data_IF_642575377923
#
_entry.id   IF_642575377923
#
_cell.length_a   1.000
_cell.length_b   1.000
_cell.length_c   1.000
_cell.angle_alpha   90.00
_cell.angle_beta   90.00
_cell.angle_gamma   90.00
#
_symmetry.space_group_name_H-M   'P 1'
#
loop_
_entity.id
_entity.type
_entity.pdbx_description
1 polymer ?
#
# COMPACT_ATOMS: atom_id res chain seq x y z
N UNK A 1 27.57 -7.88 -48.29
CA UNK A 1 27.56 -7.60 -46.68
C UNK A 1 26.79 -6.46 -46.70
N UNK A 2 25.72 -5.95 -46.63
CA UNK A 2 24.75 -4.46 -45.97
C UNK A 2 24.77 -4.44 -44.66
N UNK A 3 25.65 -3.37 -43.95
CA UNK A 3 25.47 -3.28 -42.63
C UNK A 3 24.45 -2.34 -42.01
N UNK A 4 23.23 -2.44 -41.61
CA UNK A 4 22.30 -1.81 -41.51
C UNK A 4 22.62 -1.34 -39.68
N UNK A 5 23.00 -0.02 -39.75
CA UNK A 5 23.37 0.65 -38.82
C UNK A 5 22.33 1.18 -38.57
N UNK A 6 21.48 0.77 -36.79
CA UNK A 6 20.19 1.08 -36.32
C UNK A 6 20.47 2.26 -35.40
N UNK A 7 19.88 3.66 -35.79
CA UNK A 7 20.00 4.46 -35.19
C UNK A 7 19.35 4.28 -33.84
N UNK A 8 19.28 4.04 -32.51
CA UNK A 8 18.73 4.38 -31.85
C UNK A 8 18.26 6.07 -31.42
N UNK A 9 17.19 6.38 -31.67
CA UNK A 9 16.26 7.65 -31.72
C UNK A 9 15.93 7.33 -30.24
N UNK A 10 17.09 8.09 -29.12
CA UNK A 10 16.72 8.60 -27.89
C UNK A 10 15.68 9.74 -27.86
N UNK A 11 14.36 9.00 -27.81
CA UNK A 11 13.54 10.21 -27.52
C UNK A 11 13.63 10.65 -26.10
N UNK A 12 13.76 11.94 -25.63
CA UNK A 12 13.73 12.26 -24.04
C UNK A 12 12.50 12.42 -23.57
N UNK A 13 12.30 11.90 -22.38
CA UNK A 13 11.11 11.66 -22.00
C UNK A 13 10.85 12.79 -21.29
N UNK A 14 9.72 13.74 -21.85
CA UNK A 14 9.75 15.23 -20.95
C UNK A 14 9.08 14.75 -19.71
N UNK A 15 9.71 14.92 -18.11
CA UNK A 15 8.80 14.84 -17.27
C UNK A 15 7.71 16.10 -16.95
N UNK A 16 6.89 16.11 -17.47
CA UNK A 16 5.32 17.14 -17.24
C UNK A 16 5.22 17.36 -15.67
N UNK A 17 5.91 17.62 -15.56
CA UNK A 17 5.22 18.70 -13.84
C UNK A 17 4.04 19.14 -13.84
N UNK A 18 3.15 18.02 -13.17
CA UNK A 18 2.04 18.41 -12.42
C UNK A 18 2.15 19.57 -11.96
N UNK A 19 1.48 20.36 -12.20
CA UNK A 19 1.36 21.94 -11.04
C UNK A 19 0.55 21.74 -10.37
N UNK A 20 0.53 22.16 -9.02
CA UNK A 20 -0.68 21.55 -7.84
C UNK A 20 -1.60 22.74 -7.80
N UNK A 21 -2.52 22.62 -7.75
CA UNK A 21 -3.91 23.19 -8.27
C UNK A 21 -3.99 24.13 -6.80
N UNK A 22 -4.76 25.40 -6.78
CA UNK A 22 -4.86 26.35 -5.57
C UNK A 22 -5.76 25.06 -4.56
N UNK A 23 -5.02 26.12 -3.07
CA UNK A 23 -6.15 25.36 -2.04
C UNK A 23 -7.27 25.74 -2.08
N UNK A 24 -7.79 24.83 -1.76
CA UNK A 24 -9.25 24.75 -1.80
C UNK A 24 -10.24 24.83 -0.69
N UNK A 25 -9.12 23.62 0.07
CA UNK A 25 -10.11 23.57 1.66
C UNK A 25 -8.86 23.71 2.73
N UNK A 26 -9.01 24.82 3.57
CA UNK A 26 -8.48 24.67 5.04
C UNK A 26 -8.57 24.09 6.62
N UNK A 27 -7.76 23.96 6.57
CA UNK A 27 -7.44 23.40 7.96
C UNK A 27 -6.96 24.06 9.19
N UNK A 28 -7.82 24.81 10.48
CA UNK A 28 -6.82 25.52 11.41
C UNK A 28 -6.45 24.13 12.40
N UNK A 29 -5.92 24.38 12.91
CA UNK A 29 -4.70 23.80 13.94
C UNK A 29 -4.74 23.81 15.24
N UNK A 30 -5.95 22.79 16.05
CA UNK A 30 -6.31 22.82 17.40
C UNK A 30 -5.12 21.97 18.33
N UNK A 31 -5.73 22.62 19.64
CA UNK A 31 -4.40 21.58 20.62
C UNK A 31 -5.00 20.54 20.67
N UNK A 32 -3.81 19.22 20.64
CA UNK A 32 -3.84 17.82 20.54
C UNK A 32 -4.30 17.16 19.34
N UNK A 33 -4.11 18.31 18.14
CA UNK A 33 -4.32 17.63 16.88
C UNK A 33 -2.95 16.42 16.54
N UNK A 34 -2.74 15.61 15.76
CA UNK A 34 -2.21 15.27 14.79
C UNK A 34 -2.26 15.17 13.22
N UNK A 35 -1.58 14.72 12.66
CA UNK A 35 -1.85 14.14 10.98
C UNK A 35 -2.70 13.43 10.94
N UNK A 36 -2.52 11.97 11.62
CA UNK A 36 -3.52 11.22 11.51
C UNK A 36 -5.35 11.60 11.63
N UNK A 37 -5.35 12.39 13.18
CA UNK A 37 -6.16 12.90 13.55
C UNK A 37 -7.11 14.07 12.68
N UNK A 38 -6.48 14.73 12.28
CA UNK A 38 -6.53 15.86 11.02
C UNK A 38 -7.42 15.04 9.88
N UNK A 39 -6.50 14.13 9.12
CA UNK A 39 -7.18 13.16 8.49
C UNK A 39 -8.49 12.52 8.60
N UNK A 40 -8.49 11.84 9.71
CA UNK A 40 -9.83 11.25 9.98
C UNK A 40 -10.90 12.01 10.18
N UNK A 41 -10.90 13.30 10.91
CA UNK A 41 -11.70 13.95 10.96
C UNK A 41 -12.04 15.20 9.97
N UNK A 42 -11.14 15.11 8.66
CA UNK A 42 -11.43 16.11 7.56
C UNK A 42 -11.79 15.41 6.53
N UNK A 43 -11.45 13.86 6.90
CA UNK A 43 -11.75 12.92 5.56
C UNK A 43 -10.32 13.15 4.20
N UNK A 44 -9.09 13.27 5.19
CA UNK A 44 -8.40 13.65 3.87
C UNK A 44 -7.50 12.50 4.03
N UNK A 45 -6.42 11.67 3.26
CA UNK A 45 -5.38 10.91 3.46
C UNK A 45 -4.23 11.73 3.76
N UNK A 46 -3.80 10.48 5.03
CA UNK A 46 -2.41 11.26 5.58
C UNK A 46 -1.52 11.37 4.54
N UNK A 47 -1.54 10.87 2.89
CA UNK A 47 -0.42 11.11 2.26
C UNK A 47 -0.24 12.74 1.80
N UNK A 48 -1.91 12.71 1.46
CA UNK A 48 -2.58 14.07 0.87
C UNK A 48 -2.14 15.29 1.70
N UNK A 49 -2.45 14.90 2.76
CA UNK A 49 -1.72 15.98 4.07
C UNK A 49 -0.39 16.37 4.17
N UNK A 50 0.16 15.51 4.32
CA UNK A 50 1.87 15.69 3.90
C UNK A 50 2.55 16.14 2.85
N UNK A 51 2.19 15.39 1.87
CA UNK A 51 2.40 16.16 0.05
C UNK A 51 1.89 17.37 0.35
N UNK A 52 0.72 17.84 0.64
CA UNK A 52 0.26 19.18 -0.06
C UNK A 52 1.26 20.38 1.20
N UNK A 53 1.50 19.62 2.22
CA UNK A 53 2.16 20.69 3.43
C UNK A 53 3.81 20.44 3.60
N UNK A 54 4.14 19.63 2.21
CA UNK A 54 5.57 18.96 2.00
C UNK A 54 6.61 20.90 2.32
N UNK A 55 7.65 20.38 3.35
CA UNK A 55 8.38 21.52 3.71
C UNK A 55 8.44 22.59 4.68
N UNK A 56 6.73 22.10 5.15
CA UNK A 56 6.34 23.29 5.94
C UNK A 56 5.91 22.12 7.44
N UNK A 57 5.00 21.22 7.26
CA UNK A 57 5.30 20.31 8.19
C UNK A 57 6.13 19.09 7.72
N UNK A 58 6.98 18.39 9.10
CA UNK A 58 7.95 17.34 9.09
C UNK A 58 7.17 16.09 8.73
N UNK A 59 7.52 15.41 8.30
CA UNK A 59 7.60 13.60 8.40
C UNK A 59 7.01 13.13 9.45
N UNK A 60 7.29 13.26 10.49
CA UNK A 60 7.06 13.33 11.58
C UNK A 60 5.69 13.72 12.19
N UNK A 61 4.89 14.69 11.17
CA UNK A 61 3.88 15.67 12.08
C UNK A 61 4.07 16.33 13.40
N UNK A 62 5.26 16.71 13.63
CA UNK A 62 5.37 17.21 15.27
C UNK A 62 5.48 18.76 15.48
N UNK A 63 5.71 19.26 14.55
CA UNK A 63 5.61 20.61 14.50
C UNK A 63 4.08 21.39 13.93
N UNK A 64 3.33 21.22 14.05
CA UNK A 64 1.66 21.64 13.86
C UNK A 64 1.45 22.60 15.36
N UNK A 65 1.50 23.83 14.52
CA UNK A 65 1.30 25.16 15.74
C UNK A 65 -0.11 25.20 15.77
N UNK A 66 -0.85 25.61 16.94
CA UNK A 66 -1.70 25.68 17.20
C UNK A 66 -2.55 27.15 16.52
N UNK A 67 -4.06 27.09 16.20
CA UNK A 67 -4.30 28.38 14.95
C UNK A 67 -3.41 28.40 13.99
N UNK A 68 -2.24 27.44 13.63
CA UNK A 68 -2.01 27.98 12.37
C UNK A 68 -3.03 26.96 11.01
N UNK A 69 -3.00 27.73 10.00
CA UNK A 69 -3.98 27.27 8.74
C UNK A 69 -3.31 26.46 7.99
N UNK A 70 -2.82 25.49 7.63
CA UNK A 70 -2.86 24.59 6.41
C UNK A 70 -3.54 24.14 5.81
N UNK A 71 -3.70 23.97 4.69
CA UNK A 71 -3.96 23.36 3.00
C UNK A 71 -4.31 21.82 3.36
N UNK A 72 -5.41 21.03 2.88
CA UNK A 72 -5.89 19.86 3.55
C UNK A 72 -6.63 19.34 2.35
N UNK A 73 -6.31 20.36 1.25
CA UNK A 73 -6.98 20.03 -0.45
C UNK A 73 -6.84 20.54 -1.16
N UNK A 74 -5.73 20.19 -2.86
CA UNK A 74 -6.18 21.39 -3.98
C UNK A 74 -7.47 21.10 -4.80
N UNK A 75 -7.58 21.78 -5.56
CA UNK A 75 -8.67 21.57 -6.32
C UNK A 75 -8.41 20.65 -7.19
N UNK A 76 -9.53 19.59 -7.96
CA UNK A 76 -9.54 18.61 -8.63
C UNK A 76 -8.51 17.33 -7.70
N UNK A 77 -7.48 17.33 -6.81
CA UNK A 77 -6.76 16.38 -6.29
C UNK A 77 -7.26 16.28 -5.19
N UNK A 78 -8.38 16.48 -4.17
CA UNK A 78 -9.00 15.92 -2.79
C UNK A 78 -9.99 15.22 -3.12
N UNK A 79 -9.69 13.90 -2.83
CA UNK A 79 -10.52 13.07 -2.63
C UNK A 79 -11.72 12.40 -1.45
N UNK A 80 -12.80 12.84 -1.73
CA UNK A 80 -13.45 12.68 -0.50
C UNK A 80 -13.82 11.30 0.33
N UNK A 81 -13.65 10.34 -0.39
CA UNK A 81 -13.33 8.46 -0.05
C UNK A 81 -12.10 8.73 0.90
N UNK A 82 -12.25 8.62 2.01
CA UNK A 82 -11.02 8.01 2.81
C UNK A 82 -11.61 6.56 3.95
N UNK A 83 -10.64 6.08 4.15
CA UNK A 83 -10.10 5.39 4.81
C UNK A 83 -9.26 5.00 5.95
N UNK A 84 -9.89 5.09 7.21
CA UNK A 84 -8.92 4.96 8.65
C UNK A 84 -8.93 3.68 8.79
N UNK A 85 -7.55 3.26 8.31
CA UNK A 85 -6.75 1.92 8.57
C UNK A 85 -7.01 0.93 10.60
N UNK A 86 -7.75 0.22 10.81
CA UNK A 86 -7.61 -0.61 11.68
C UNK A 86 -6.58 -1.71 11.74
N UNK A 87 -7.32 -2.09 13.37
CA UNK A 87 -6.24 -3.45 13.72
C UNK A 87 -6.92 -4.88 13.00
N UNK A 88 -5.79 -5.47 12.35
CA UNK A 88 -6.17 -6.56 11.57
C UNK A 88 -6.62 -6.28 10.18
N UNK A 89 -6.40 -5.16 9.61
CA UNK A 89 -6.31 -4.17 7.91
C UNK A 89 -5.84 -5.32 7.29
N UNK A 90 -5.91 -5.50 5.72
CA UNK A 90 -4.93 -5.71 4.94
C UNK A 90 -5.42 -4.57 3.71
N UNK A 91 -4.53 -4.54 3.03
CA UNK A 91 -4.40 -3.81 1.91
C UNK A 91 -5.91 -4.90 0.64
N UNK A 92 -5.19 -6.22 0.98
CA UNK A 92 -6.66 -6.81 -0.08
C UNK A 92 -8.22 -6.70 0.61
N UNK A 93 -8.39 -7.06 2.08
CA UNK A 93 -9.34 -6.48 2.54
C UNK A 93 -10.12 -5.03 1.92
N UNK A 94 -9.24 -4.11 2.15
CA UNK A 94 -9.64 -2.58 2.37
C UNK A 94 -10.18 -2.89 0.80
N UNK A 95 -9.26 -2.86 -0.47
CA UNK A 95 -9.42 -2.71 -1.57
C UNK A 95 -10.75 -3.48 -1.72
N UNK A 96 -10.98 -4.88 -1.63
CA UNK A 96 -12.47 -5.60 -1.81
C UNK A 96 -13.27 -4.92 -1.24
N UNK A 97 -13.43 -4.61 0.22
CA UNK A 97 -14.17 -3.61 0.78
C UNK A 97 -14.31 -2.36 0.04
N UNK A 98 -14.02 -1.81 -0.48
CA UNK A 98 -13.94 -0.17 -1.18
C UNK A 98 -14.31 -0.28 -2.62
N UNK A 99 -14.22 -2.00 -3.29
CA UNK A 99 -14.49 -1.81 -5.01
C UNK A 99 -13.58 -1.80 -5.82
N UNK A 100 -12.46 -1.36 -5.37
CA UNK A 100 -11.10 -0.83 -5.97
C UNK A 100 -10.06 -1.91 -5.96
N UNK A 101 -9.15 -1.73 -7.04
CA UNK A 101 -7.82 -2.64 -7.35
C UNK A 101 -6.66 -2.06 -6.59
N UNK A 102 -5.54 -3.12 -6.08
CA UNK A 102 -4.28 -2.50 -5.68
C UNK A 102 -3.46 -2.08 -6.19
N UNK A 103 -3.51 -1.97 -8.01
CA UNK A 103 -3.12 -0.58 -8.69
C UNK A 103 -3.36 0.70 -8.31
N UNK A 104 -4.74 0.71 -8.05
CA UNK A 104 -5.61 1.91 -7.95
C UNK A 104 -5.17 2.70 -6.42
N UNK A 105 -4.79 1.44 -5.13
CA UNK A 105 -5.03 1.99 -4.07
C UNK A 105 -3.80 2.35 -4.11
N UNK A 106 -2.28 1.83 -4.75
CA UNK A 106 -0.80 2.18 -4.23
C UNK A 106 -0.94 3.50 -4.97
N UNK A 107 -1.51 3.39 -6.46
CA UNK A 107 -1.36 5.34 -7.04
C UNK A 107 -2.33 6.30 -6.17
N UNK A 108 -3.27 5.95 -5.40
CA UNK A 108 -3.47 6.92 -4.06
C UNK A 108 -2.87 6.79 -3.09
N UNK A 109 -1.91 5.77 -2.75
CA UNK A 109 -1.51 6.08 -1.61
C UNK A 109 -0.16 5.66 -1.82
N UNK A 110 0.39 6.60 -2.42
CA UNK A 110 2.24 6.22 -2.89
C UNK A 110 3.27 6.32 -1.95
N UNK A 111 2.83 6.13 -0.48
CA UNK A 111 3.68 5.68 0.49
C UNK A 111 3.73 4.12 1.07
N UNK A 112 2.34 3.45 0.76
CA UNK A 112 2.38 2.40 0.89
C UNK A 112 3.21 1.13 -0.35
N UNK A 113 4.21 0.79 0.43
CA UNK A 113 5.27 -0.35 -0.12
C UNK A 113 4.41 -1.12 -1.19
N UNK A 114 4.59 -2.12 -2.19
CA UNK A 114 4.10 -3.07 -2.93
C UNK A 114 3.63 -4.21 -2.23
N UNK A 115 4.05 -4.55 -1.06
CA UNK A 115 3.59 -5.53 -0.07
C UNK A 115 2.84 -5.55 0.53
N UNK A 116 1.87 -4.09 0.71
CA UNK A 116 1.08 -3.99 2.09
C UNK A 116 1.55 -3.28 3.30
N UNK A 117 3.16 -3.59 3.97
CA UNK A 117 3.33 -4.00 4.92
C UNK A 117 3.59 -3.10 6.26
N UNK A 118 3.28 -1.74 5.48
CA UNK A 118 3.51 -0.61 6.04
C UNK A 118 2.12 0.07 6.66
N UNK A 119 1.20 -0.67 6.56
CA UNK A 119 -0.36 0.11 6.75
C UNK A 119 0.06 0.26 8.40
N UNK A 120 -0.90 1.53 9.32
CA UNK A 120 -0.55 0.75 10.27
C UNK A 120 -1.95 1.77 10.65
N UNK A 121 -2.60 1.28 12.03
CA UNK A 121 -3.55 1.72 12.99
C UNK A 121 -3.45 3.23 12.43
N UNK A 122 -4.97 3.49 12.31
CA UNK A 122 -5.15 5.60 12.70
C UNK A 122 -4.16 5.96 11.13
N UNK A 123 -3.84 5.00 10.25
CA UNK A 123 -3.18 5.87 8.88
C UNK A 123 -4.90 6.22 8.54
N UNK A 124 -5.26 7.11 7.57
CA UNK A 124 -5.49 7.27 6.91
C UNK A 124 -5.82 7.23 5.29
N UNK A 125 -6.27 6.15 4.22
CA UNK A 125 -6.00 5.72 2.86
C UNK A 125 -7.10 6.40 1.90
N UNK A 126 -6.67 7.32 1.13
CA UNK A 126 -7.53 7.34 -0.07
C UNK A 126 -8.15 6.47 -0.71
N UNK A 127 -9.37 6.16 -1.39
CA UNK A 127 -9.82 4.75 -1.42
C UNK A 127 -10.99 5.19 -2.66
N UNK A 128 -10.46 6.79 -3.06
CA UNK A 128 -11.17 7.11 -4.39
C UNK A 128 -11.60 5.89 -5.57
N UNK A 129 -12.23 6.06 -6.36
CA UNK A 129 -12.10 4.78 -7.43
C UNK A 129 -11.68 5.77 -9.07
N UNK A 130 -11.17 6.83 -9.13
CA UNK A 130 -10.40 7.87 -9.99
C UNK A 130 -9.08 7.56 -9.02
N UNK A 131 -7.53 8.11 -9.90
CA UNK A 131 -6.48 8.58 -9.25
C UNK A 131 -6.32 10.00 -9.20
N UNK A 132 -6.14 10.02 -7.77
CA UNK A 132 -6.67 11.42 -7.21
C UNK A 132 -5.99 11.88 -6.04
N UNK A 133 -4.63 12.36 -6.74
CA UNK A 133 -3.56 12.65 -5.70
C UNK A 133 -2.75 13.75 -5.81
N UNK A 134 -2.34 14.43 -4.86
CA UNK A 134 -1.33 15.57 -4.80
C UNK A 134 0.04 15.54 -5.72
N UNK A 135 0.33 16.30 -6.56
CA UNK A 135 1.62 16.13 -7.52
C UNK A 135 2.52 15.94 -6.24
N UNK A 136 3.38 15.28 -6.26
CA UNK A 136 4.66 14.80 -5.20
C UNK A 136 5.89 15.64 -5.34
N UNK A 137 6.33 16.65 -4.16
CA UNK A 137 6.74 17.27 -4.08
C UNK A 137 8.64 16.82 -4.67
N UNK A 138 9.20 17.56 -5.75
CA UNK A 138 10.70 16.76 -6.20
C UNK A 138 10.47 15.80 -7.05
N UNK A 139 9.02 15.48 -7.26
CA UNK A 139 8.93 14.23 -8.32
C UNK A 139 9.09 13.07 -7.90
N UNK A 140 9.45 12.93 -6.30
CA UNK A 140 9.17 11.88 -5.74
C UNK A 140 8.30 11.38 -4.69
N UNK A 141 7.27 10.38 -4.51
CA UNK A 141 6.63 10.34 -3.10
C UNK A 141 7.00 10.95 -1.81
N UNK A 142 5.96 11.32 -0.95
CA UNK A 142 6.44 12.03 0.58
C UNK A 142 6.34 10.64 1.40
N UNK A 143 7.75 10.56 2.03
CA UNK A 143 7.74 9.12 2.90
C UNK A 143 6.90 9.91 4.15
N UNK A 144 5.78 8.95 4.74
CA UNK A 144 5.77 9.15 5.80
C UNK A 144 5.94 8.67 7.16
N UNK A 145 6.37 8.90 7.87
CA UNK A 145 6.93 8.21 9.18
C UNK A 145 5.66 7.74 10.01
N UNK A 146 5.73 6.51 10.60
CA UNK A 146 4.46 6.47 11.52
C UNK A 146 4.93 6.86 12.57
N UNK A 147 3.51 7.69 13.69
CA UNK A 147 3.95 7.79 14.79
C UNK A 147 4.76 6.80 15.72
N UNK A 148 5.67 7.03 16.41
CA UNK A 148 6.27 6.43 17.53
C UNK A 148 5.60 4.98 18.26
N UNK A 149 4.66 5.76 18.40
CA UNK A 149 3.37 4.53 19.17
C UNK A 149 2.63 4.29 18.40
N UNK A 150 2.90 3.88 17.06
CA UNK A 150 2.06 3.35 15.70
C UNK A 150 1.77 1.74 16.03
N UNK A 151 0.76 0.88 15.97
CA UNK A 151 0.56 -0.05 15.70
C UNK A 151 0.60 -0.57 14.37
N UNK A 152 1.50 -1.63 13.86
CA UNK A 152 1.22 -2.07 12.65
C UNK A 152 0.17 -2.79 12.08
N UNK A 153 -1.07 -2.63 11.35
CA UNK A 153 -2.20 -2.60 11.04
C UNK A 153 -2.58 -4.51 10.89
N UNK A 154 -1.38 -5.03 10.07
CA UNK A 154 -1.65 -6.24 10.63
C UNK A 154 -0.46 -7.02 10.92
N UNK A 155 -0.14 -7.69 11.90
CA UNK A 155 1.29 -8.43 12.39
C UNK A 155 1.01 -9.68 11.07
N UNK A 156 1.82 -9.51 10.02
CA UNK A 156 2.22 -10.09 8.69
C UNK A 156 2.59 -11.60 8.99
N UNK A 157 1.53 -12.26 8.88
CA UNK A 157 1.63 -13.75 9.39
C UNK A 157 3.18 -14.28 8.32
N UNK A 158 4.49 -14.86 8.32
CA UNK A 158 4.93 -15.15 7.58
C UNK A 158 3.94 -15.89 6.52
N UNK A 159 4.05 -15.46 4.88
CA UNK A 159 3.55 -16.72 4.13
C UNK A 159 4.22 -17.68 4.30
N UNK A 160 3.78 -19.03 4.71
CA UNK A 160 4.35 -20.00 4.71
C UNK A 160 3.77 -20.63 3.64
N UNK A 161 4.18 -20.45 2.45
CA UNK A 161 4.13 -21.21 1.12
C UNK A 161 5.04 -22.22 0.84
N UNK A 162 4.38 -23.02 1.70
CA UNK A 162 5.00 -24.70 1.02
C UNK A 162 3.65 -24.86 0.04
N UNK A 163 3.16 -24.41 -0.63
CA UNK A 163 2.77 -25.15 -2.05
C UNK A 163 4.07 -25.78 -2.93
N UNK A 164 3.74 -27.04 -2.17
CA UNK A 164 4.41 -28.69 -3.13
C UNK A 164 3.12 -28.45 -3.79
N UNK A 165 3.79 -28.40 -5.21
CA UNK A 165 3.07 -28.49 -6.19
C UNK A 165 2.94 -30.22 -6.48
N UNK A 166 1.64 -31.16 -6.23
CA UNK A 166 1.63 -32.51 -6.27
C UNK A 166 1.71 -32.72 -7.92
N UNK A 167 2.74 -32.59 -8.70
CA UNK A 167 2.71 -32.54 -9.92
C UNK A 167 2.77 -34.00 -10.03
N UNK A 168 1.56 -35.12 -10.53
CA UNK A 168 1.58 -36.19 -10.71
C UNK A 168 2.80 -36.71 -11.55
N UNK A 169 4.02 -37.56 -11.27
CA UNK A 169 4.92 -37.93 -11.61
C UNK A 169 4.97 -39.47 -10.72
N UNK A 170 4.70 -40.70 -11.84
CA UNK A 170 4.71 -41.82 -11.41
C UNK A 170 6.18 -42.04 -11.41
N UNK A 171 6.91 -42.26 -10.74
CA UNK A 171 8.00 -43.30 -10.51
C UNK A 171 8.13 -44.59 -10.05
N UNK A 172 7.41 -45.46 -10.79
CA UNK A 172 7.71 -46.79 -10.70
C UNK A 172 9.17 -47.18 -10.43
N UNK A 173 9.42 -47.64 -8.94
CA UNK A 173 10.88 -48.06 -8.78
C UNK A 173 10.35 -49.24 -7.54
N UNK A 174 11.08 -50.70 -8.10
CA UNK A 174 11.01 -51.62 -7.10
C UNK A 174 11.68 -51.72 -6.32
N UNK A 175 11.38 -52.00 -4.92
CA UNK A 175 12.88 -52.66 -3.88
C UNK A 175 11.92 -53.50 -3.25
N UNK A 176 12.40 -54.81 -3.33
CA UNK A 176 12.39 -56.21 -2.77
C UNK A 176 12.69 -56.33 -1.23
N UNK A 177 11.12 -56.32 -0.21
CA UNK A 177 11.68 -56.86 0.54
C UNK A 177 10.74 -58.31 0.97
N UNK A 178 11.69 -59.22 0.11
CA UNK A 178 11.16 -60.63 1.03
C UNK A 178 12.23 -60.71 2.28
N UNK A 179 10.96 -60.89 3.02
CA UNK A 179 11.45 -62.02 4.34
C UNK A 179 10.33 -62.28 5.47
N UNK A 180 9.50 -63.14 5.02
CA UNK A 180 9.06 -63.58 6.61
C UNK A 180 8.50 -63.71 7.60
N UNK A 181 7.06 -63.74 7.77
CA UNK A 181 6.67 -64.31 9.02
C UNK A 181 5.31 -65.13 8.21
N UNK A 182 5.49 -66.40 8.27
CA UNK A 182 4.13 -67.19 9.26
C UNK A 182 2.74 -66.65 8.88
N UNK A 183 1.89 -67.81 7.95
CA UNK A 183 0.31 -68.20 8.22
C UNK A 183 -0.02 -68.57 9.63
N UNK A 184 -1.25 -68.75 10.09
CA UNK A 184 -2.40 -69.50 8.97
C UNK A 184 -4.00 -69.05 9.27
N UNK A 185 -4.38 -69.41 8.33
CA UNK A 185 -5.54 -69.37 8.04
C UNK A 185 -6.48 -69.60 8.85
N UNK A 186 -8.18 -68.97 9.10
CA UNK A 186 -9.37 -68.84 9.28
C UNK A 186 -10.02 -68.18 7.47
N UNK A 187 -10.56 -69.07 6.98
CA UNK A 187 -12.28 -70.00 7.49
C UNK A 187 -12.96 -68.67 6.51
N UNK A 188 -13.96 -69.23 5.46
CA UNK A 188 -14.75 -69.24 4.79
C UNK A 188 -16.26 -68.95 5.51
N UNK A 189 -17.26 -68.12 5.09
CA UNK A 189 -18.62 -68.08 5.68
C UNK A 189 -19.14 -67.03 4.66
#
# INVERSE_FOLDING_TARGET
MFSKSILAVTLPLLASSAIAGPCVRKYTVKAGDTCDKISAEQSVSTYQLAAINAGYIDELCHNLAIDDTICIGYENEDCDQTYVVKDGDTCSAITANHGIDMTLLLANNPQINDNCTNIYNGEVLNVCKDVIVPPTPDGKPVEITPPANATPASLGTPANTNTQQDNNQQDDDNDDHDDDESLPFCDEL
#
